data_IF_565134547211
#
_entry.id   IF_565134547211
#
_cell.length_a   1.000
_cell.length_b   1.000
_cell.length_c   1.000
_cell.angle_alpha   90.00
_cell.angle_beta   90.00
_cell.angle_gamma   90.00
#
_symmetry.space_group_name_H-M   'P 1'
#
loop_
_entity.id
_entity.type
_entity.pdbx_description
1 polymer ?
2 polymer ?
3 polymer ?
4 non-polymer ?
5 non-polymer ?
6 water ?
#
loop_
_entity_poly.entity_id
_entity_poly.type
_entity_poly.pdbx_seq_one_letter_code
_entity_poly.pdbx_strand_id
1 'polydeoxyribonucleotide' '(DA)(DG)(DG)(DG)(BRU)(DC)(DC)(BRU)(BRU)(DC)(DC)(DC)(DC)(DC)' ?
2 'polydeoxyribonucleotide' '(DG)(DG)(DG)(DG)(DG)(DA)(DA)(DG)(DG)(DA)(DC)(DC)(DOC)' ?
#
# COMPACT_ATOMS: atom_id res chain seq x y z
N UNK C 1 26.02 -0.53 1.18
CA UNK C 1 25.01 0.13 2.07
C UNK C 1 24.04 0.98 1.25
N UNK C 2 22.75 0.78 1.47
CA UNK C 2 21.73 1.52 0.76
C UNK C 2 21.03 2.58 1.63
N UNK C 3 20.53 3.62 0.99
CA UNK C 3 19.78 4.66 1.67
C UNK C 3 18.41 4.65 0.99
N UNK C 4 17.44 4.11 1.71
CA UNK C 4 16.08 3.97 1.22
C UNK C 4 15.13 4.89 1.97
N UNK C 5 14.16 5.46 1.25
CA UNK C 5 13.18 6.32 1.89
C UNK C 5 11.80 5.75 1.65
N UNK C 6 10.97 5.77 2.69
CA UNK C 6 9.60 5.29 2.61
C UNK C 6 8.67 6.47 2.85
N UNK C 7 7.87 6.79 1.84
CA UNK C 7 6.94 7.90 1.92
C UNK C 7 5.54 7.34 2.19
N UNK C 8 4.91 7.85 3.23
CA UNK C 8 3.59 7.38 3.63
C UNK C 8 2.73 8.59 3.91
N UNK C 9 1.70 8.79 3.10
CA UNK C 9 0.84 9.96 3.26
C UNK C 9 -0.16 9.86 4.40
N UNK C 10 -0.52 11.00 4.97
CA UNK C 10 -1.47 11.05 6.06
C UNK C 10 -2.90 10.77 5.56
N UNK C 11 -3.60 9.88 6.26
CA UNK C 11 -5.00 9.53 5.95
C UNK C 11 -5.35 9.95 4.52
N UNK C 12 -4.70 9.28 3.56
CA UNK C 12 -4.84 9.61 2.14
C UNK C 12 -6.21 9.98 1.59
N UNK C 13 -7.19 9.09 1.69
CA UNK C 13 -8.53 9.40 1.16
C UNK C 13 -9.12 10.66 1.81
N UNK C 14 -9.01 10.77 3.11
CA UNK C 14 -9.55 11.93 3.80
C UNK C 14 -8.89 13.17 3.22
N UNK C 15 -7.58 13.11 3.02
CA UNK C 15 -6.83 14.23 2.46
C UNK C 15 -7.34 14.63 1.10
N UNK C 16 -7.57 13.63 0.25
CA UNK C 16 -8.06 13.93 -1.08
C UNK C 16 -9.49 14.50 -1.03
N UNK C 17 -10.24 14.11 -0.01
CA UNK C 17 -11.61 14.61 0.12
C UNK C 17 -11.62 16.01 0.73
N UNK C 18 -10.68 16.27 1.64
CA UNK C 18 -10.58 17.57 2.28
C UNK C 18 -10.10 18.64 1.31
N UNK C 19 -9.25 18.23 0.37
CA UNK C 19 -8.73 19.16 -0.62
C UNK C 19 -9.84 19.50 -1.62
N UNK C 20 -10.82 18.61 -1.74
CA UNK C 20 -11.94 18.83 -2.64
C UNK C 20 -12.96 19.77 -2.00
N UNK C 21 -13.30 19.50 -0.74
CA UNK C 21 -14.25 20.34 -0.02
C UNK C 21 -13.59 20.89 1.25
N UNK C 22 -12.99 22.09 1.14
CA UNK C 22 -12.31 22.78 2.24
C UNK C 22 -13.08 22.83 3.55
N UNK C 23 -14.41 22.95 3.46
CA UNK C 23 -15.22 23.01 4.66
C UNK C 23 -15.25 21.68 5.42
N UNK C 24 -14.22 20.87 5.20
CA UNK C 24 -14.11 19.58 5.86
C UNK C 24 -12.81 19.48 6.65
N UNK C 25 -11.86 20.35 6.33
CA UNK C 25 -10.55 20.33 7.00
C UNK C 25 -10.54 20.95 8.39
N UNK C 26 -11.68 20.92 9.06
CA UNK C 26 -11.78 21.48 10.40
C UNK C 26 -12.63 20.59 11.31
N UNK C 27 -13.38 19.68 10.72
CA UNK C 27 -14.22 18.78 11.49
C UNK C 27 -13.86 17.32 11.26
N UNK C 28 -14.17 16.45 12.22
CA UNK C 28 -13.90 15.01 12.13
C UNK C 28 -14.45 14.44 10.84
N UNK C 29 -13.58 13.96 9.96
CA UNK C 29 -14.01 13.40 8.70
C UNK C 29 -13.64 11.94 8.53
N UNK C 30 -14.57 11.19 7.96
CA UNK C 30 -14.32 9.79 7.72
C UNK C 30 -14.76 9.50 6.30
N UNK C 31 -14.06 8.58 5.63
CA UNK C 31 -14.44 8.24 4.27
C UNK C 31 -15.12 6.88 4.37
N UNK C 32 -16.37 6.82 3.91
CA UNK C 32 -17.13 5.59 3.99
C UNK C 32 -17.17 4.77 2.71
N UNK C 33 -17.09 3.45 2.88
CA UNK C 33 -17.14 2.49 1.79
C UNK C 33 -18.05 1.34 2.22
N UNK C 34 -19.33 1.42 1.85
CA UNK C 34 -20.29 0.37 2.19
C UNK C 34 -20.27 0.04 3.68
N UNK C 35 -20.73 0.97 4.51
CA UNK C 35 -20.77 0.75 5.95
C UNK C 35 -19.41 0.37 6.53
N UNK C 36 -18.35 1.00 6.03
CA UNK C 36 -17.01 0.71 6.53
C UNK C 36 -16.11 1.92 6.34
N UNK C 37 -15.91 2.67 7.43
CA UNK C 37 -15.05 3.85 7.40
C UNK C 37 -13.61 3.41 7.20
N UNK C 38 -13.16 3.33 5.95
CA UNK C 38 -11.79 2.91 5.66
C UNK C 38 -10.77 3.82 6.32
N UNK C 39 -11.08 5.12 6.37
CA UNK C 39 -10.14 6.06 6.98
C UNK C 39 -10.84 7.33 7.40
N UNK C 40 -10.12 8.16 8.16
CA UNK C 40 -10.65 9.42 8.65
C UNK C 40 -9.48 10.35 8.93
N UNK C 41 -9.72 11.66 8.91
CA UNK C 41 -8.64 12.61 9.17
C UNK C 41 -8.24 12.57 10.65
N UNK C 42 -7.04 13.05 10.96
CA UNK C 42 -6.55 13.05 12.33
C UNK C 42 -7.42 13.88 13.26
N UNK C 43 -8.19 14.80 12.69
CA UNK C 43 -9.06 15.65 13.48
C UNK C 43 -10.28 14.83 13.91
N UNK C 44 -10.11 13.51 13.94
CA UNK C 44 -11.17 12.58 14.33
C UNK C 44 -10.56 11.28 14.81
N UNK C 45 -9.28 11.08 14.46
CA UNK C 45 -8.57 9.89 14.86
C UNK C 45 -8.32 9.99 16.37
N UNK C 46 -8.48 11.20 16.90
CA UNK C 46 -8.28 11.44 18.31
C UNK C 46 -9.56 11.07 19.07
N UNK C 47 -10.67 11.06 18.34
CA UNK C 47 -11.97 10.73 18.93
C UNK C 47 -12.26 9.24 18.93
N UNK C 48 -11.22 8.44 19.10
CA UNK C 48 -11.38 6.99 19.15
C UNK C 48 -11.53 6.29 17.81
N UNK C 49 -11.99 7.02 16.79
CA UNK C 49 -12.16 6.44 15.47
C UNK C 49 -10.83 5.88 14.99
N UNK C 50 -10.78 4.58 14.73
CA UNK C 50 -9.55 3.94 14.28
C UNK C 50 -9.73 3.16 12.98
N UNK C 51 -10.38 3.79 12.00
CA UNK C 51 -10.61 3.14 10.72
C UNK C 51 -11.54 1.95 10.95
N UNK C 52 -12.39 2.07 11.98
CA UNK C 52 -13.33 1.02 12.34
C UNK C 52 -14.61 1.08 11.52
N UNK C 53 -15.30 -0.05 11.43
CA UNK C 53 -16.54 -0.14 10.67
C UNK C 53 -17.67 0.60 11.39
N UNK C 54 -18.89 0.11 11.18
CA UNK C 54 -20.08 0.70 11.78
C UNK C 54 -20.11 2.22 11.67
N UNK C 55 -20.78 2.70 10.62
CA UNK C 55 -20.91 4.12 10.36
C UNK C 55 -21.51 4.89 11.54
N UNK C 56 -22.36 4.22 12.31
CA UNK C 56 -23.02 4.85 13.46
C UNK C 56 -22.06 5.16 14.61
N UNK C 57 -21.04 4.32 14.80
CA UNK C 57 -20.06 4.51 15.87
C UNK C 57 -19.65 5.96 16.03
N UNK C 58 -18.73 6.41 15.17
CA UNK C 58 -18.24 7.79 15.22
C UNK C 58 -19.39 8.79 15.13
N UNK C 59 -20.37 8.48 14.29
CA UNK C 59 -21.53 9.36 14.10
C UNK C 59 -22.04 9.96 15.42
N UNK C 60 -22.40 9.10 16.36
CA UNK C 60 -22.90 9.54 17.64
C UNK C 60 -21.88 10.42 18.34
N UNK C 61 -20.69 9.90 18.56
CA UNK C 61 -19.63 10.65 19.22
C UNK C 61 -19.15 11.81 18.37
N UNK C 62 -19.88 12.11 17.30
CA UNK C 62 -19.54 13.21 16.42
C UNK C 62 -20.67 13.48 15.43
N UNK C 63 -21.68 14.24 15.84
CA UNK C 63 -22.82 14.57 14.98
C UNK C 63 -22.37 15.08 13.62
N UNK C 64 -21.49 16.08 13.63
CA UNK C 64 -20.97 16.66 12.40
C UNK C 64 -19.74 15.88 11.94
N UNK C 65 -19.90 14.57 11.79
CA UNK C 65 -18.82 13.72 11.34
C UNK C 65 -18.69 13.88 9.83
N UNK C 66 -19.76 14.38 9.23
CA UNK C 66 -19.82 14.60 7.79
C UNK C 66 -19.03 13.55 7.01
N UNK C 67 -19.57 12.34 6.96
CA UNK C 67 -18.93 11.24 6.26
C UNK C 67 -19.12 11.36 4.75
N UNK C 68 -18.09 10.98 4.00
CA UNK C 68 -18.15 11.05 2.55
C UNK C 68 -17.95 9.65 1.98
N UNK C 69 -18.60 9.38 0.86
CA UNK C 69 -18.50 8.06 0.22
C UNK C 69 -17.21 7.97 -0.59
N UNK C 70 -16.43 6.92 -0.37
CA UNK C 70 -15.19 6.78 -1.10
C UNK C 70 -15.13 5.54 -1.96
N UNK C 71 -16.28 5.05 -2.41
CA UNK C 71 -16.34 3.85 -3.24
C UNK C 71 -15.68 4.01 -4.60
N UNK C 72 -15.92 5.14 -5.25
CA UNK C 72 -15.30 5.43 -6.54
C UNK C 72 -13.85 5.80 -6.18
N UNK C 73 -12.88 5.06 -6.73
CA UNK C 73 -11.47 5.33 -6.42
C UNK C 73 -10.72 6.21 -7.42
N UNK C 74 -11.39 6.59 -8.50
CA UNK C 74 -10.78 7.43 -9.53
C UNK C 74 -9.89 8.56 -9.02
N UNK C 75 -10.46 9.48 -8.26
CA UNK C 75 -9.72 10.64 -7.74
C UNK C 75 -8.48 10.27 -6.91
N UNK C 76 -8.61 9.23 -6.10
CA UNK C 76 -7.53 8.76 -5.25
C UNK C 76 -6.39 8.20 -6.09
N UNK C 77 -6.76 7.39 -7.07
CA UNK C 77 -5.78 6.77 -7.95
C UNK C 77 -5.02 7.82 -8.75
N UNK C 78 -5.70 8.88 -9.15
CA UNK C 78 -5.05 9.93 -9.92
C UNK C 78 -4.05 10.69 -9.06
N UNK C 79 -4.44 11.01 -7.83
CA UNK C 79 -3.52 11.71 -6.96
C UNK C 79 -2.36 10.77 -6.63
N UNK C 80 -2.69 9.50 -6.40
CA UNK C 80 -1.66 8.52 -6.08
C UNK C 80 -0.56 8.53 -7.13
N UNK C 81 -0.94 8.50 -8.40
CA UNK C 81 0.08 8.50 -9.45
C UNK C 81 0.80 9.82 -9.57
N UNK C 82 0.15 10.92 -9.20
CA UNK C 82 0.83 12.21 -9.26
C UNK C 82 1.94 12.21 -8.20
N UNK C 83 1.69 11.56 -7.07
CA UNK C 83 2.70 11.49 -6.01
C UNK C 83 3.89 10.66 -6.51
N UNK C 84 3.61 9.49 -7.05
CA UNK C 84 4.67 8.61 -7.55
C UNK C 84 5.50 9.29 -8.63
N UNK C 85 4.85 9.99 -9.55
CA UNK C 85 5.57 10.68 -10.62
C UNK C 85 6.45 11.80 -10.06
N UNK C 86 5.93 12.55 -9.11
CA UNK C 86 6.71 13.62 -8.50
C UNK C 86 7.93 12.97 -7.87
N UNK C 87 7.73 11.86 -7.17
CA UNK C 87 8.85 11.17 -6.55
C UNK C 87 9.82 10.65 -7.61
N UNK C 88 9.30 10.09 -8.69
CA UNK C 88 10.16 9.57 -9.76
C UNK C 88 11.08 10.65 -10.33
N UNK C 89 10.64 11.91 -10.23
CA UNK C 89 11.44 13.03 -10.72
C UNK C 89 12.70 13.19 -9.87
N UNK C 90 12.59 12.93 -8.57
CA UNK C 90 13.76 13.02 -7.69
C UNK C 90 14.70 11.88 -8.05
N UNK C 91 14.16 10.69 -8.19
CA UNK C 91 14.94 9.51 -8.53
C UNK C 91 14.04 8.44 -9.14
N UNK C 92 14.42 7.93 -10.32
CA UNK C 92 13.70 6.90 -11.10
C UNK C 92 13.19 5.65 -10.40
N UNK C 93 14.03 5.01 -9.60
CA UNK C 93 13.63 3.78 -8.93
C UNK C 93 12.66 4.03 -7.78
N UNK C 94 11.37 3.91 -8.09
CA UNK C 94 10.31 4.13 -7.13
C UNK C 94 9.29 3.00 -7.13
N UNK C 95 9.03 2.45 -5.94
CA UNK C 95 8.08 1.36 -5.79
C UNK C 95 6.82 1.80 -5.04
N UNK C 96 5.67 1.45 -5.61
CA UNK C 96 4.39 1.76 -5.03
C UNK C 96 3.92 0.57 -4.18
N UNK C 97 3.17 0.87 -3.13
CA UNK C 97 2.62 -0.15 -2.25
C UNK C 97 1.29 0.45 -1.84
N UNK C 98 0.22 0.01 -2.50
CA UNK C 98 -1.09 0.57 -2.23
C UNK C 98 -1.13 1.93 -2.91
N UNK C 99 -2.13 2.73 -2.60
CA UNK C 99 -2.27 4.05 -3.22
C UNK C 99 -1.52 5.20 -2.57
N UNK C 100 -0.98 5.02 -1.37
CA UNK C 100 -0.28 6.14 -0.74
C UNK C 100 1.09 5.87 -0.14
N UNK C 101 1.70 4.74 -0.49
CA UNK C 101 3.03 4.43 0.00
C UNK C 101 3.97 4.31 -1.18
N UNK C 102 5.18 4.82 -1.02
CA UNK C 102 6.19 4.76 -2.07
C UNK C 102 7.57 4.56 -1.45
N UNK C 103 8.33 3.62 -2.00
CA UNK C 103 9.69 3.40 -1.55
C UNK C 103 10.55 4.02 -2.64
N UNK C 104 11.63 4.67 -2.23
CA UNK C 104 12.53 5.25 -3.20
C UNK C 104 13.95 4.91 -2.80
N UNK C 105 14.71 4.39 -3.76
CA UNK C 105 16.11 4.04 -3.53
C UNK C 105 16.91 5.31 -3.81
N UNK C 106 17.47 5.90 -2.76
CA UNK C 106 18.23 7.14 -2.87
C UNK C 106 19.74 6.98 -2.91
N UNK C 107 20.20 5.74 -2.82
CA UNK C 107 21.65 5.47 -2.79
C UNK C 107 22.48 6.31 -3.75
N UNK C 108 22.27 6.14 -5.06
CA UNK C 108 23.05 6.89 -6.04
C UNK C 108 22.92 8.40 -5.90
N UNK C 109 21.71 8.87 -5.63
CA UNK C 109 21.47 10.29 -5.49
C UNK C 109 22.23 10.86 -4.30
N UNK C 110 22.23 10.12 -3.18
CA UNK C 110 22.94 10.57 -1.99
C UNK C 110 24.44 10.72 -2.29
N UNK C 111 25.01 9.72 -2.95
CA UNK C 111 26.43 9.76 -3.30
C UNK C 111 26.76 10.94 -4.19
N UNK C 112 25.98 11.13 -5.24
CA UNK C 112 26.21 12.24 -6.16
C UNK C 112 26.28 13.54 -5.37
N UNK C 113 25.44 13.67 -4.35
CA UNK C 113 25.46 14.89 -3.56
C UNK C 113 26.71 14.97 -2.71
N UNK C 114 27.07 13.88 -2.05
CA UNK C 114 28.28 13.87 -1.21
C UNK C 114 29.52 14.26 -2.00
N UNK C 115 29.72 13.62 -3.14
CA UNK C 115 30.87 13.92 -4.00
C UNK C 115 30.89 15.40 -4.40
N UNK C 116 29.71 15.95 -4.68
CA UNK C 116 29.59 17.34 -5.09
C UNK C 116 29.94 18.28 -3.93
N UNK C 117 29.82 17.80 -2.70
CA UNK C 117 30.10 18.60 -1.52
C UNK C 117 31.60 18.74 -1.24
N UNK C 118 31.98 19.88 -0.64
CA UNK C 118 33.37 20.16 -0.31
C UNK C 118 33.88 19.32 0.85
N UNK C 119 35.21 19.27 0.99
CA UNK C 119 35.85 18.51 2.05
C UNK C 119 35.92 19.32 3.34
N UNK C 120 35.01 20.28 3.47
CA UNK C 120 34.97 21.14 4.65
C UNK C 120 33.53 21.33 5.12
N UNK C 121 32.61 21.46 4.17
CA UNK C 121 31.21 21.64 4.49
C UNK C 121 30.57 20.29 4.78
N UNK C 122 31.40 19.24 4.76
CA UNK C 122 30.95 17.88 5.02
C UNK C 122 30.65 17.75 6.50
N UNK C 123 31.35 18.55 7.31
CA UNK C 123 31.15 18.53 8.76
C UNK C 123 30.03 19.47 9.15
N UNK C 124 29.39 20.06 8.15
CA UNK C 124 28.28 20.99 8.38
C UNK C 124 26.97 20.28 8.07
N UNK C 125 27.06 19.08 7.51
CA UNK C 125 25.86 18.32 7.17
C UNK C 125 24.99 18.15 8.42
N UNK C 126 23.70 18.41 8.27
CA UNK C 126 22.78 18.28 9.39
C UNK C 126 21.57 17.44 8.99
N UNK C 127 20.80 17.05 9.99
CA UNK C 127 19.63 16.24 9.76
C UNK C 127 18.40 17.09 9.57
N UNK C 128 17.43 16.54 8.85
CA UNK C 128 16.16 17.21 8.62
C UNK C 128 15.11 16.31 9.28
N UNK C 129 14.44 16.83 10.29
CA UNK C 129 13.44 16.03 10.98
C UNK C 129 14.01 15.27 12.18
N UNK C 130 13.28 14.23 12.60
CA UNK C 130 13.66 13.42 13.76
C UNK C 130 14.75 12.39 13.54
N UNK C 131 15.56 12.18 14.58
CA UNK C 131 16.58 11.13 14.55
C UNK C 131 15.97 10.08 15.49
N UNK C 132 15.70 8.89 14.97
CA UNK C 132 15.08 7.86 15.80
C UNK C 132 15.83 7.58 17.11
N UNK C 133 15.06 7.39 18.18
CA UNK C 133 15.58 7.11 19.51
C UNK C 133 16.54 8.19 19.96
N UNK C 134 16.33 9.40 19.43
CA UNK C 134 17.15 10.55 19.78
C UNK C 134 18.62 10.16 19.80
N UNK C 135 19.02 9.31 18.88
CA UNK C 135 20.41 8.86 18.81
C UNK C 135 21.40 9.97 18.38
N UNK C 136 22.56 9.97 19.01
CA UNK C 136 23.59 10.97 18.71
C UNK C 136 24.25 10.74 17.36
N UNK C 137 24.39 11.83 16.60
CA UNK C 137 25.01 11.74 15.29
C UNK C 137 26.53 11.82 15.35
N UNK C 138 27.20 11.07 14.48
CA UNK C 138 28.66 11.12 14.41
C UNK C 138 28.99 11.52 12.99
N UNK C 139 29.37 12.78 12.83
CA UNK C 139 29.70 13.31 11.52
C UNK C 139 30.83 12.59 10.79
N UNK C 140 31.64 11.84 11.53
CA UNK C 140 32.76 11.13 10.90
C UNK C 140 32.34 9.73 10.47
N UNK C 141 31.11 9.35 10.80
CA UNK C 141 30.59 8.05 10.40
C UNK C 141 29.96 8.20 9.01
N UNK C 142 30.62 7.65 8.01
CA UNK C 142 30.15 7.73 6.62
C UNK C 142 28.68 7.35 6.45
N UNK C 143 28.26 6.30 7.15
CA UNK C 143 26.88 5.84 7.07
C UNK C 143 25.92 6.86 7.71
N UNK C 144 26.38 7.55 8.75
CA UNK C 144 25.56 8.57 9.41
C UNK C 144 25.36 9.73 8.43
N UNK C 145 26.46 10.15 7.80
CA UNK C 145 26.44 11.25 6.85
C UNK C 145 25.49 10.98 5.69
N UNK C 146 25.61 9.79 5.11
CA UNK C 146 24.78 9.39 3.98
C UNK C 146 23.31 9.32 4.35
N UNK C 147 23.01 8.86 5.56
CA UNK C 147 21.62 8.77 6.00
C UNK C 147 21.07 10.17 6.29
N UNK C 148 21.93 11.07 6.74
CA UNK C 148 21.48 12.44 7.02
C UNK C 148 21.17 13.13 5.70
N UNK C 149 21.99 12.85 4.69
CA UNK C 149 21.75 13.44 3.38
C UNK C 149 20.43 12.88 2.89
N UNK C 150 20.19 11.61 3.21
CA UNK C 150 18.95 10.98 2.81
C UNK C 150 17.78 11.72 3.44
N UNK C 151 17.95 12.13 4.70
CA UNK C 151 16.87 12.86 5.38
C UNK C 151 16.58 14.19 4.69
N UNK C 152 17.61 14.79 4.11
CA UNK C 152 17.49 16.07 3.40
C UNK C 152 16.67 15.89 2.12
N UNK C 153 16.92 14.81 1.39
CA UNK C 153 16.16 14.55 0.18
C UNK C 153 14.70 14.24 0.54
N UNK C 154 14.50 13.58 1.68
CA UNK C 154 13.15 13.24 2.11
C UNK C 154 12.35 14.51 2.40
N UNK C 155 12.99 15.47 3.07
CA UNK C 155 12.36 16.73 3.42
C UNK C 155 12.00 17.50 2.14
N UNK C 156 12.87 17.42 1.14
CA UNK C 156 12.61 18.09 -0.13
C UNK C 156 11.40 17.46 -0.81
N UNK C 157 11.29 16.13 -0.78
CA UNK C 157 10.17 15.44 -1.41
C UNK C 157 8.85 15.80 -0.74
N UNK C 158 8.85 15.85 0.59
CA UNK C 158 7.65 16.17 1.33
C UNK C 158 7.24 17.62 1.06
N UNK C 159 8.22 18.52 1.02
CA UNK C 159 7.98 19.93 0.75
C UNK C 159 7.36 20.07 -0.65
N UNK C 160 7.99 19.44 -1.64
CA UNK C 160 7.51 19.50 -3.01
C UNK C 160 6.12 18.85 -3.15
N UNK C 161 5.87 17.79 -2.39
CA UNK C 161 4.56 17.14 -2.44
C UNK C 161 3.50 18.10 -1.92
N UNK C 162 3.87 18.91 -0.94
CA UNK C 162 2.91 19.86 -0.38
C UNK C 162 2.73 21.09 -1.28
N UNK C 163 3.83 21.70 -1.70
CA UNK C 163 3.78 22.87 -2.55
C UNK C 163 3.16 22.61 -3.91
N UNK C 164 3.49 21.48 -4.51
CA UNK C 164 2.97 21.15 -5.84
C UNK C 164 1.65 20.40 -5.89
N UNK C 165 1.35 19.59 -4.87
CA UNK C 165 0.11 18.80 -4.86
C UNK C 165 -0.81 19.03 -3.66
N UNK C 166 -0.35 19.80 -2.67
CA UNK C 166 -1.18 20.08 -1.51
C UNK C 166 -1.39 18.91 -0.55
N UNK C 167 -0.50 17.93 -0.58
CA UNK C 167 -0.58 16.75 0.28
C UNK C 167 0.52 16.71 1.32
N UNK C 168 0.18 16.20 2.50
CA UNK C 168 1.14 16.05 3.59
C UNK C 168 1.36 14.57 3.80
N UNK C 169 2.44 14.21 4.47
CA UNK C 169 2.73 12.82 4.73
C UNK C 169 3.99 12.64 5.53
N UNK C 170 4.29 11.41 5.90
CA UNK C 170 5.49 11.13 6.65
C UNK C 170 6.51 10.45 5.77
N UNK C 171 7.75 10.46 6.21
CA UNK C 171 8.84 9.82 5.48
C UNK C 171 9.74 9.14 6.47
N UNK C 172 10.34 8.04 6.04
CA UNK C 172 11.26 7.31 6.88
C UNK C 172 12.51 7.01 6.09
N UNK C 173 13.68 7.34 6.66
CA UNK C 173 14.93 7.09 5.97
C UNK C 173 15.73 6.04 6.73
N UNK C 174 16.10 4.97 6.04
CA UNK C 174 16.87 3.88 6.65
C UNK C 174 17.73 3.17 5.61
N UNK C 175 18.41 2.09 6.01
CA UNK C 175 19.29 1.34 5.10
C UNK C 175 18.61 0.25 4.28
N UNK C 176 17.34 -0.04 4.56
CA UNK C 176 16.60 -1.02 3.77
C UNK C 176 15.10 -0.73 3.90
N UNK C 177 14.29 -1.36 3.04
CA UNK C 177 12.84 -1.14 3.02
C UNK C 177 12.10 -1.42 4.33
N UNK C 178 12.42 -2.54 4.96
CA UNK C 178 11.79 -2.93 6.22
C UNK C 178 11.93 -1.82 7.26
N UNK C 179 13.18 -1.43 7.53
CA UNK C 179 13.49 -0.40 8.51
C UNK C 179 12.93 0.99 8.13
N UNK C 180 12.98 1.34 6.84
CA UNK C 180 12.45 2.62 6.35
C UNK C 180 10.94 2.68 6.57
N UNK C 181 10.28 1.57 6.27
CA UNK C 181 8.83 1.49 6.46
C UNK C 181 8.49 1.55 7.96
N UNK C 182 9.24 0.82 8.79
CA UNK C 182 8.96 0.84 10.24
C UNK C 182 9.24 2.19 10.89
N UNK C 183 10.33 2.85 10.49
CA UNK C 183 10.67 4.11 11.10
C UNK C 183 9.84 5.31 10.61
N UNK C 184 9.23 5.20 9.42
CA UNK C 184 8.43 6.30 8.89
C UNK C 184 7.21 6.51 9.77
N UNK C 185 6.81 5.48 10.51
CA UNK C 185 5.65 5.61 11.37
C UNK C 185 5.91 6.00 12.83
N UNK C 186 7.15 6.34 13.19
CA UNK C 186 7.45 6.71 14.58
C UNK C 186 6.77 8.03 14.99
N UNK C 187 6.87 9.05 14.15
CA UNK C 187 6.20 10.34 14.39
C UNK C 187 5.26 10.44 13.20
N UNK C 188 4.00 10.06 13.41
CA UNK C 188 3.01 9.99 12.33
C UNK C 188 2.32 11.23 11.79
N UNK C 189 2.08 12.22 12.64
CA UNK C 189 1.41 13.30 11.93
C UNK C 189 2.32 14.19 11.09
N UNK C 190 2.36 13.95 9.78
CA UNK C 190 3.16 14.79 8.87
C UNK C 190 4.57 15.16 9.34
N UNK C 191 5.39 14.14 9.57
CA UNK C 191 6.77 14.33 10.03
C UNK C 191 7.64 13.24 9.43
N UNK C 192 8.96 13.33 9.62
CA UNK C 192 9.86 12.32 9.10
C UNK C 192 10.89 11.93 10.14
N UNK C 193 11.41 10.70 10.00
CA UNK C 193 12.39 10.15 10.94
C UNK C 193 13.47 9.38 10.17
N UNK C 194 14.71 9.52 10.61
CA UNK C 194 15.81 8.79 10.01
C UNK C 194 16.38 7.81 11.05
N UNK C 195 16.72 6.61 10.61
CA UNK C 195 17.25 5.58 11.49
C UNK C 195 18.74 5.32 11.31
N UNK C 196 19.53 5.65 12.33
CA UNK C 196 20.96 5.41 12.28
C UNK C 196 21.15 3.94 12.68
N UNK C 197 22.15 3.25 12.10
CA UNK C 197 22.43 1.83 12.36
C UNK C 197 22.41 1.35 13.83
N UNK C 198 23.06 2.07 14.73
CA UNK C 198 23.11 1.65 16.12
C UNK C 198 21.74 1.54 16.82
N UNK C 199 20.68 2.00 16.17
CA UNK C 199 19.34 1.95 16.79
C UNK C 199 18.41 0.93 16.16
N UNK C 200 18.94 0.16 15.22
CA UNK C 200 18.16 -0.86 14.54
C UNK C 200 17.50 -1.85 15.49
N UNK C 201 18.25 -2.37 16.47
CA UNK C 201 17.67 -3.32 17.41
C UNK C 201 16.59 -2.70 18.26
N UNK C 202 16.82 -1.46 18.68
CA UNK C 202 15.84 -0.76 19.50
C UNK C 202 14.53 -0.63 18.70
N UNK C 203 14.65 -0.33 17.41
CA UNK C 203 13.45 -0.19 16.56
C UNK C 203 12.73 -1.52 16.42
N UNK C 204 13.49 -2.58 16.17
CA UNK C 204 12.86 -3.88 15.96
C UNK C 204 12.21 -4.43 17.22
N UNK C 205 12.85 -4.23 18.37
CA UNK C 205 12.30 -4.70 19.63
C UNK C 205 11.20 -3.79 20.18
N UNK C 206 10.95 -2.68 19.51
CA UNK C 206 9.89 -1.77 19.97
C UNK C 206 8.56 -2.36 19.52
N UNK C 207 8.61 -3.29 18.57
CA UNK C 207 7.39 -3.93 18.08
C UNK C 207 6.88 -4.84 19.17
N UNK C 208 5.57 -5.05 19.22
CA UNK C 208 5.00 -5.90 20.26
C UNK C 208 4.58 -7.30 19.81
N UNK C 209 4.71 -7.56 18.51
CA UNK C 209 4.34 -8.87 17.97
C UNK C 209 4.92 -9.05 16.57
N UNK C 210 5.53 -10.21 16.35
CA UNK C 210 6.14 -10.53 15.07
C UNK C 210 5.25 -10.19 13.87
N UNK C 211 3.94 -10.13 14.10
CA UNK C 211 3.01 -9.82 13.03
C UNK C 211 3.09 -8.34 12.63
N UNK C 212 3.70 -7.52 13.47
CA UNK C 212 3.84 -6.10 13.17
C UNK C 212 5.02 -5.88 12.24
N UNK C 213 5.75 -6.95 11.95
CA UNK C 213 6.91 -6.88 11.07
C UNK C 213 6.47 -6.97 9.61
N UNK C 214 6.87 -5.98 8.78
CA UNK C 214 6.51 -5.98 7.37
C UNK C 214 7.06 -7.21 6.66
N UNK C 215 6.17 -8.03 6.12
CA UNK C 215 6.59 -9.24 5.46
C UNK C 215 6.10 -10.46 6.21
N UNK C 216 5.33 -10.23 7.27
CA UNK C 216 4.77 -11.31 8.08
C UNK C 216 3.31 -10.97 8.35
N UNK C 217 2.41 -11.52 7.53
CA UNK C 217 0.99 -11.24 7.69
C UNK C 217 0.20 -12.08 8.67
N UNK C 218 -1.08 -12.24 8.38
CA UNK C 218 -1.99 -13.01 9.22
C UNK C 218 -1.62 -14.50 9.22
N UNK C 219 -1.21 -15.01 8.06
CA UNK C 219 -0.84 -16.42 7.92
C UNK C 219 0.38 -16.81 8.75
N UNK C 220 1.57 -16.34 8.35
CA UNK C 220 2.79 -16.69 9.07
C UNK C 220 2.69 -16.40 10.57
N UNK C 221 2.00 -15.30 10.92
CA UNK C 221 1.83 -14.94 12.31
C UNK C 221 1.26 -16.14 13.07
N UNK C 222 0.17 -16.70 12.56
CA UNK C 222 -0.47 -17.86 13.18
C UNK C 222 0.46 -19.08 13.26
N UNK C 223 1.16 -19.36 12.16
CA UNK C 223 2.09 -20.49 12.12
C UNK C 223 3.23 -20.36 13.13
N UNK C 224 3.71 -19.14 13.33
CA UNK C 224 4.80 -18.91 14.27
C UNK C 224 4.30 -19.06 15.71
N UNK C 225 3.08 -18.56 15.96
CA UNK C 225 2.47 -18.65 17.27
C UNK C 225 2.39 -20.10 17.72
N UNK C 226 1.69 -20.91 16.94
CA UNK C 226 1.51 -22.33 17.24
C UNK C 226 2.85 -23.02 17.46
N UNK C 227 3.94 -22.33 17.12
CA UNK C 227 5.28 -22.86 17.28
C UNK C 227 5.96 -22.28 18.52
N UNK C 228 5.20 -21.49 19.29
CA UNK C 228 5.76 -20.89 20.48
C UNK C 228 6.55 -19.62 20.18
N UNK C 229 6.06 -18.84 19.23
CA UNK C 229 6.74 -17.59 18.85
C UNK C 229 5.77 -16.42 18.83
N UNK C 230 5.97 -15.48 19.74
CA UNK C 230 5.10 -14.30 19.82
C UNK C 230 5.84 -12.98 19.74
N UNK C 231 7.04 -12.92 20.34
CA UNK C 231 7.82 -11.69 20.34
C UNK C 231 8.89 -11.72 19.26
N UNK C 232 9.42 -10.54 18.94
CA UNK C 232 10.48 -10.46 17.94
C UNK C 232 11.73 -11.22 18.41
N UNK C 233 12.08 -11.10 19.69
CA UNK C 233 13.26 -11.79 20.21
C UNK C 233 13.05 -13.30 20.16
N UNK C 234 11.79 -13.73 20.26
CA UNK C 234 11.49 -15.16 20.16
C UNK C 234 11.92 -15.69 18.80
N UNK C 235 11.71 -14.90 17.75
CA UNK C 235 12.07 -15.32 16.40
C UNK C 235 13.57 -15.22 16.18
N UNK C 236 14.18 -14.17 16.71
CA UNK C 236 15.61 -13.98 16.56
C UNK C 236 16.38 -15.15 17.16
N UNK C 237 15.88 -15.68 18.29
CA UNK C 237 16.56 -16.76 18.99
C UNK C 237 16.04 -18.17 18.71
N UNK C 238 14.96 -18.29 17.96
CA UNK C 238 14.41 -19.61 17.66
C UNK C 238 15.43 -20.41 16.85
N UNK C 239 15.40 -21.73 16.98
CA UNK C 239 16.34 -22.58 16.25
C UNK C 239 16.05 -22.45 14.76
N UNK C 240 17.05 -22.07 13.96
CA UNK C 240 16.85 -21.91 12.52
C UNK C 240 16.30 -23.20 11.94
N UNK C 241 17.06 -24.27 12.15
CA UNK C 241 16.72 -25.61 11.67
C UNK C 241 15.24 -25.91 11.75
N UNK C 242 14.69 -25.86 12.96
CA UNK C 242 13.28 -26.16 13.13
C UNK C 242 12.41 -25.24 12.29
N UNK C 243 12.75 -23.95 12.26
CA UNK C 243 11.99 -22.99 11.49
C UNK C 243 12.03 -23.40 10.01
N UNK C 244 13.24 -23.73 9.56
CA UNK C 244 13.47 -24.15 8.18
C UNK C 244 12.61 -25.37 7.84
N UNK C 245 12.51 -26.30 8.80
CA UNK C 245 11.73 -27.52 8.61
C UNK C 245 10.26 -27.30 8.91
N UNK C 246 9.79 -26.06 8.78
CA UNK C 246 8.40 -25.75 9.05
C UNK C 246 7.81 -24.84 7.98
N UNK C 247 8.61 -23.90 7.49
CA UNK C 247 8.17 -22.97 6.47
C UNK C 247 9.00 -23.11 5.20
N UNK C 248 10.06 -23.90 5.29
CA UNK C 248 10.94 -24.10 4.14
C UNK C 248 12.20 -23.31 4.35
N UNK C 249 13.23 -23.61 3.56
CA UNK C 249 14.51 -22.91 3.69
C UNK C 249 14.40 -21.50 3.14
N UNK C 250 13.43 -21.29 2.26
CA UNK C 250 13.21 -19.99 1.64
C UNK C 250 12.58 -18.99 2.60
N UNK C 251 11.39 -19.31 3.07
CA UNK C 251 10.66 -18.45 3.98
C UNK C 251 11.33 -18.33 5.34
N UNK C 252 11.86 -19.44 5.85
CA UNK C 252 12.51 -19.46 7.14
C UNK C 252 13.65 -18.46 7.22
N UNK C 253 14.61 -18.59 6.30
CA UNK C 253 15.75 -17.68 6.29
C UNK C 253 15.34 -16.21 6.15
N UNK C 254 14.37 -15.95 5.29
CA UNK C 254 13.92 -14.57 5.06
C UNK C 254 13.19 -14.02 6.27
N UNK C 255 12.18 -14.76 6.72
CA UNK C 255 11.39 -14.36 7.87
C UNK C 255 12.28 -14.08 9.07
N UNK C 256 13.28 -14.93 9.28
CA UNK C 256 14.16 -14.76 10.42
C UNK C 256 15.13 -13.60 10.31
N UNK C 257 15.56 -13.28 9.09
CA UNK C 257 16.47 -12.17 8.90
C UNK C 257 15.73 -10.87 9.20
N UNK C 258 14.44 -10.86 8.93
CA UNK C 258 13.62 -9.68 9.18
C UNK C 258 13.55 -9.40 10.67
N UNK C 259 13.57 -10.46 11.49
CA UNK C 259 13.50 -10.26 12.94
C UNK C 259 14.71 -9.51 13.45
N UNK C 260 15.79 -9.54 12.69
CA UNK C 260 17.00 -8.81 13.06
C UNK C 260 17.09 -7.45 12.36
N UNK C 261 16.05 -7.11 11.60
CA UNK C 261 16.07 -5.84 10.89
C UNK C 261 16.90 -5.92 9.62
N UNK C 262 17.10 -7.15 9.13
CA UNK C 262 17.86 -7.40 7.91
C UNK C 262 16.91 -7.71 6.75
N UNK C 263 17.05 -6.96 5.67
CA UNK C 263 16.18 -7.11 4.51
C UNK C 263 16.94 -6.61 3.28
N UNK C 264 17.28 -7.54 2.39
CA UNK C 264 18.03 -7.17 1.19
C UNK C 264 17.19 -6.94 -0.07
N UNK C 265 15.88 -7.13 0.03
CA UNK C 265 15.01 -6.95 -1.12
C UNK C 265 15.26 -5.59 -1.80
N UNK C 266 15.30 -5.59 -3.13
CA UNK C 266 15.53 -4.34 -3.87
C UNK C 266 14.27 -3.50 -4.00
N UNK C 267 14.43 -2.19 -4.15
CA UNK C 267 13.26 -1.33 -4.36
C UNK C 267 12.92 -1.59 -5.83
N UNK C 268 11.70 -2.03 -6.10
CA UNK C 268 11.31 -2.33 -7.49
C UNK C 268 10.65 -1.15 -8.21
N UNK C 269 11.08 -0.88 -9.43
CA UNK C 269 10.49 0.20 -10.21
C UNK C 269 9.11 -0.29 -10.63
N UNK C 270 8.07 0.31 -10.05
CA UNK C 270 6.69 -0.09 -10.34
C UNK C 270 6.31 0.25 -11.78
N UNK C 271 6.68 1.43 -12.23
CA UNK C 271 6.32 1.81 -13.57
C UNK C 271 4.81 1.80 -13.72
N UNK C 272 4.32 1.76 -14.96
CA UNK C 272 2.87 1.74 -15.20
C UNK C 272 2.23 0.50 -14.59
N UNK C 273 0.91 0.56 -14.31
CA UNK C 273 0.11 -0.50 -13.72
C UNK C 273 0.05 -1.73 -14.62
N UNK C 274 0.20 -2.91 -14.04
CA UNK C 274 0.14 -4.14 -14.82
C UNK C 274 -1.28 -4.70 -14.94
N UNK C 275 -2.25 -4.03 -14.32
CA UNK C 275 -3.64 -4.49 -14.38
C UNK C 275 -4.64 -3.41 -13.93
N UNK C 276 -5.89 -3.55 -14.36
CA UNK C 276 -6.94 -2.59 -14.02
C UNK C 276 -8.17 -3.29 -13.43
N UNK C 277 -8.07 -3.72 -12.18
CA UNK C 277 -9.20 -4.40 -11.54
C UNK C 277 -10.26 -3.36 -11.16
N UNK C 278 -11.37 -3.82 -10.61
CA UNK C 278 -12.46 -2.94 -10.20
C UNK C 278 -13.64 -3.72 -9.63
N UNK C 279 -13.53 -4.09 -8.35
CA UNK C 279 -14.56 -4.85 -7.66
C UNK C 279 -15.90 -4.11 -7.57
N UNK C 280 -16.82 -4.68 -6.81
CA UNK C 280 -18.15 -4.08 -6.61
C UNK C 280 -18.82 -4.69 -5.39
N UNK C 281 -19.83 -4.01 -4.87
CA UNK C 281 -20.56 -4.47 -3.69
C UNK C 281 -21.64 -5.48 -4.00
N UNK C 282 -22.89 -5.12 -3.70
CA UNK C 282 -24.06 -5.97 -3.90
C UNK C 282 -23.76 -7.43 -4.17
N UNK C 283 -22.96 -8.03 -3.30
CA UNK C 283 -22.58 -9.42 -3.43
C UNK C 283 -21.80 -9.81 -2.17
N UNK C 284 -21.57 -8.81 -1.32
CA UNK C 284 -20.86 -9.01 -0.06
C UNK C 284 -21.85 -8.80 1.08
N UNK C 285 -22.83 -7.94 0.85
CA UNK C 285 -23.87 -7.64 1.83
C UNK C 285 -25.18 -8.30 1.40
N UNK C 286 -25.58 -8.03 0.16
CA UNK C 286 -26.81 -8.60 -0.39
C UNK C 286 -26.83 -8.47 -1.92
N UNK C 287 -27.18 -9.56 -2.60
CA UNK C 287 -27.25 -9.58 -4.05
C UNK C 287 -28.48 -10.34 -4.54
N UNK C 288 -28.75 -10.24 -5.84
CA UNK C 288 -29.89 -10.92 -6.44
C UNK C 288 -29.45 -11.83 -7.59
N UNK C 289 -28.27 -12.41 -7.46
CA UNK C 289 -27.73 -13.30 -8.49
C UNK C 289 -27.60 -12.52 -9.79
N UNK C 290 -27.27 -11.23 -9.67
CA UNK C 290 -27.12 -10.36 -10.84
C UNK C 290 -26.08 -10.92 -11.79
N UNK C 291 -26.09 -10.42 -13.03
CA UNK C 291 -25.16 -10.87 -14.05
C UNK C 291 -24.92 -9.79 -15.09
N UNK C 292 -25.92 -9.53 -15.92
CA UNK C 292 -25.82 -8.52 -16.97
C UNK C 292 -25.28 -7.22 -16.37
N UNK C 293 -25.42 -7.09 -15.05
CA UNK C 293 -24.96 -5.91 -14.33
C UNK C 293 -23.55 -6.13 -13.78
N UNK C 294 -23.32 -7.32 -13.22
CA UNK C 294 -22.02 -7.67 -12.65
C UNK C 294 -20.97 -7.76 -13.76
N UNK C 295 -21.27 -7.16 -14.90
CA UNK C 295 -20.37 -7.17 -16.05
C UNK C 295 -20.36 -5.79 -16.70
N UNK C 296 -21.50 -5.09 -16.60
CA UNK C 296 -21.61 -3.76 -17.17
C UNK C 296 -21.21 -2.74 -16.12
N UNK C 297 -21.36 -3.10 -14.85
CA UNK C 297 -20.99 -2.22 -13.75
C UNK C 297 -19.51 -2.40 -13.47
N UNK C 298 -19.13 -3.60 -13.05
CA UNK C 298 -17.73 -3.91 -12.76
C UNK C 298 -16.85 -3.43 -13.90
N UNK C 299 -17.32 -3.65 -15.13
CA UNK C 299 -16.56 -3.26 -16.32
C UNK C 299 -17.12 -1.99 -16.93
N UNK C 300 -17.65 -1.11 -16.10
CA UNK C 300 -18.22 0.15 -16.57
C UNK C 300 -17.13 1.06 -17.15
N UNK C 301 -16.76 2.08 -16.40
CA UNK C 301 -15.72 3.02 -16.84
C UNK C 301 -14.42 2.25 -17.04
N UNK C 302 -14.37 1.04 -16.50
CA UNK C 302 -13.20 0.18 -16.63
C UNK C 302 -12.85 -0.01 -18.09
N UNK C 303 -13.74 0.45 -18.97
CA UNK C 303 -13.55 0.35 -20.40
C UNK C 303 -13.25 1.71 -21.02
N UNK C 304 -14.25 2.58 -21.00
CA UNK C 304 -14.11 3.92 -21.57
C UNK C 304 -12.98 4.71 -20.91
N UNK C 305 -12.35 4.14 -19.90
CA UNK C 305 -11.26 4.81 -19.20
C UNK C 305 -10.01 3.95 -19.11
N UNK C 306 -9.72 3.25 -20.19
CA UNK C 306 -8.54 2.39 -20.28
C UNK C 306 -7.75 2.79 -21.53
N UNK C 307 -8.38 3.63 -22.35
CA UNK C 307 -7.76 4.12 -23.59
C UNK C 307 -6.91 5.35 -23.29
N UNK C 308 -7.16 5.96 -22.13
CA UNK C 308 -6.42 7.15 -21.72
C UNK C 308 -4.93 6.88 -21.71
N UNK C 309 -4.51 5.85 -20.99
CA UNK C 309 -3.10 5.50 -20.92
C UNK C 309 -2.66 4.89 -22.24
N UNK C 310 -3.65 4.59 -23.09
CA UNK C 310 -3.37 4.02 -24.39
C UNK C 310 -2.65 2.69 -24.33
N UNK C 311 -3.29 1.70 -23.70
CA UNK C 311 -2.69 0.38 -23.57
C UNK C 311 -3.78 -0.69 -23.64
N UNK C 312 -3.47 -1.79 -24.31
CA UNK C 312 -4.43 -2.87 -24.51
C UNK C 312 -4.24 -4.10 -23.61
N UNK C 313 -5.31 -4.54 -22.95
CA UNK C 313 -5.30 -5.70 -22.06
C UNK C 313 -5.48 -6.97 -22.89
N UNK C 314 -5.11 -8.12 -22.31
CA UNK C 314 -5.24 -9.39 -23.03
C UNK C 314 -5.72 -10.54 -22.14
N UNK C 315 -6.32 -10.21 -21.00
CA UNK C 315 -6.80 -11.23 -20.08
C UNK C 315 -7.81 -10.71 -19.05
N UNK C 316 -8.84 -11.49 -18.79
CA UNK C 316 -9.87 -11.13 -17.81
C UNK C 316 -9.83 -12.18 -16.69
N UNK C 317 -10.12 -11.75 -15.46
CA UNK C 317 -10.09 -12.65 -14.32
C UNK C 317 -11.09 -12.27 -13.23
N UNK C 318 -11.88 -13.24 -12.79
CA UNK C 318 -12.89 -13.01 -11.77
C UNK C 318 -12.53 -13.70 -10.45
N UNK C 319 -12.26 -12.91 -9.43
CA UNK C 319 -11.89 -13.43 -8.11
C UNK C 319 -13.15 -13.58 -7.25
N UNK C 320 -13.18 -14.64 -6.45
CA UNK C 320 -14.34 -14.91 -5.60
C UNK C 320 -13.97 -15.57 -4.28
N UNK C 321 -14.58 -15.10 -3.19
CA UNK C 321 -14.32 -15.65 -1.87
C UNK C 321 -15.62 -16.20 -1.28
N UNK C 322 -15.59 -16.57 -0.01
CA UNK C 322 -16.77 -17.13 0.64
C UNK C 322 -16.82 -16.84 2.14
N UNK C 323 -17.95 -17.20 2.76
CA UNK C 323 -18.15 -17.02 4.19
C UNK C 323 -17.28 -18.04 4.89
N UNK C 324 -16.14 -17.61 5.43
CA UNK C 324 -15.22 -18.51 6.11
C UNK C 324 -15.02 -18.16 7.58
N UNK C 325 -13.81 -18.43 8.07
CA UNK C 325 -13.44 -18.16 9.46
C UNK C 325 -12.04 -17.57 9.51
N UNK C 326 -11.41 -17.65 10.68
CA UNK C 326 -10.07 -17.12 10.88
C UNK C 326 -10.03 -15.62 10.56
N UNK C 327 -9.88 -15.30 9.28
CA UNK C 327 -9.85 -13.91 8.84
C UNK C 327 -10.62 -13.75 7.54
N UNK C 328 -9.90 -13.49 6.45
CA UNK C 328 -10.51 -13.31 5.15
C UNK C 328 -10.25 -14.49 4.21
N UNK C 329 -10.32 -15.70 4.75
CA UNK C 329 -10.10 -16.89 3.95
C UNK C 329 -11.06 -16.93 2.76
N UNK C 330 -10.54 -16.58 1.58
CA UNK C 330 -11.37 -16.58 0.39
C UNK C 330 -10.63 -16.12 -0.85
N UNK C 331 -10.06 -17.06 -1.58
CA UNK C 331 -9.32 -16.76 -2.80
C UNK C 331 -9.69 -17.78 -3.87
N UNK C 332 -10.49 -17.36 -4.85
CA UNK C 332 -10.91 -18.23 -5.94
C UNK C 332 -11.23 -17.39 -7.19
N UNK C 333 -10.24 -17.24 -8.05
CA UNK C 333 -10.39 -16.45 -9.28
C UNK C 333 -10.76 -17.28 -10.50
N UNK C 334 -10.60 -16.67 -11.69
CA UNK C 334 -10.90 -17.30 -12.97
C UNK C 334 -10.48 -16.36 -14.10
N UNK C 335 -9.41 -16.71 -14.82
CA UNK C 335 -8.92 -15.85 -15.91
C UNK C 335 -9.12 -16.45 -17.31
N UNK C 336 -9.12 -15.59 -18.33
CA UNK C 336 -9.29 -16.02 -19.72
C UNK C 336 -8.76 -14.99 -20.72
N UNK C 337 -8.60 -15.38 -21.99
CA UNK C 337 -8.10 -14.49 -23.04
C UNK C 337 -9.08 -13.40 -23.41
N UNK C 338 -8.65 -12.52 -24.32
CA UNK C 338 -9.47 -11.42 -24.80
C UNK C 338 -9.15 -11.19 -26.27
N UNK C 339 -9.91 -11.83 -27.18
CA UNK C 339 -9.71 -11.71 -28.61
C UNK C 339 -9.33 -10.30 -29.05
N UNK C 340 -8.51 -10.21 -30.10
CA UNK C 340 -8.06 -8.92 -30.60
C UNK C 340 -9.02 -8.39 -31.66
N UNK C 341 -8.48 -8.02 -32.81
CA UNK C 341 -9.26 -7.48 -33.92
C UNK C 341 -10.49 -6.68 -33.47
N UNK C 342 -11.67 -7.09 -33.90
CA UNK C 342 -12.90 -6.40 -33.54
C UNK C 342 -13.04 -6.19 -32.03
N UNK C 343 -12.66 -7.20 -31.24
CA UNK C 343 -12.75 -7.11 -29.80
C UNK C 343 -11.87 -5.97 -29.28
N UNK C 344 -10.60 -5.98 -29.69
CA UNK C 344 -9.66 -4.94 -29.29
C UNK C 344 -9.58 -3.89 -30.38
N UNK C 345 -10.75 -3.36 -30.76
CA UNK C 345 -10.86 -2.34 -31.79
C UNK C 345 -10.12 -1.06 -31.40
N UNK C 346 -10.45 0.02 -32.10
CA UNK C 346 -9.84 1.32 -31.85
C UNK C 346 -10.75 2.39 -32.45
N UNK C 347 -12.03 2.07 -32.55
CA UNK C 347 -13.00 3.00 -33.12
C UNK C 347 -14.22 3.24 -32.25
N UNK C 348 -15.40 3.17 -32.85
CA UNK C 348 -16.66 3.39 -32.15
C UNK C 348 -17.26 2.11 -31.59
N UNK C 349 -17.22 1.04 -32.38
CA UNK C 349 -17.78 -0.23 -31.95
C UNK C 349 -17.01 -0.89 -30.83
N UNK C 350 -17.22 -0.42 -29.60
CA UNK C 350 -16.54 -0.96 -28.43
C UNK C 350 -17.52 -1.77 -27.60
N UNK C 351 -18.81 -1.49 -27.78
CA UNK C 351 -19.88 -2.16 -27.05
C UNK C 351 -19.91 -3.66 -27.34
N UNK C 352 -19.36 -4.05 -28.49
CA UNK C 352 -19.35 -5.46 -28.90
C UNK C 352 -18.63 -6.36 -27.89
N UNK C 353 -17.73 -5.78 -27.09
CA UNK C 353 -16.99 -6.57 -26.11
C UNK C 353 -17.86 -6.86 -24.88
N UNK C 354 -18.91 -6.07 -24.72
CA UNK C 354 -19.82 -6.22 -23.59
C UNK C 354 -20.29 -7.67 -23.48
N UNK C 355 -20.96 -8.16 -24.53
CA UNK C 355 -21.47 -9.52 -24.57
C UNK C 355 -20.43 -10.59 -24.27
N UNK C 356 -19.33 -10.62 -25.03
CA UNK C 356 -18.27 -11.61 -24.84
C UNK C 356 -17.83 -11.75 -23.38
N UNK C 357 -17.62 -10.62 -22.72
CA UNK C 357 -17.21 -10.64 -21.32
C UNK C 357 -18.28 -11.32 -20.50
N UNK C 358 -19.54 -11.17 -20.90
CA UNK C 358 -20.63 -11.80 -20.18
C UNK C 358 -20.47 -13.31 -20.10
N UNK C 359 -20.58 -13.98 -21.24
CA UNK C 359 -20.46 -15.44 -21.28
C UNK C 359 -19.26 -16.02 -20.54
N UNK C 360 -18.08 -15.43 -20.68
CA UNK C 360 -16.91 -15.96 -19.97
C UNK C 360 -17.14 -15.87 -18.47
N UNK C 361 -17.32 -14.67 -17.96
CA UNK C 361 -17.57 -14.48 -16.53
C UNK C 361 -18.71 -15.39 -16.09
N UNK C 362 -19.74 -15.44 -16.93
CA UNK C 362 -20.90 -16.27 -16.66
C UNK C 362 -20.69 -17.70 -17.13
N UNK C 363 -19.53 -18.25 -16.79
CA UNK C 363 -19.17 -19.62 -17.14
C UNK C 363 -18.06 -20.01 -16.18
N UNK C 364 -17.19 -19.05 -15.90
CA UNK C 364 -16.08 -19.25 -14.97
C UNK C 364 -16.66 -19.14 -13.57
N UNK C 365 -17.88 -18.62 -13.50
CA UNK C 365 -18.58 -18.46 -12.23
C UNK C 365 -19.37 -19.72 -11.91
N UNK C 366 -20.11 -20.22 -12.89
CA UNK C 366 -20.89 -21.43 -12.69
C UNK C 366 -20.00 -22.66 -12.53
N UNK C 367 -18.68 -22.43 -12.60
CA UNK C 367 -17.71 -23.50 -12.44
C UNK C 367 -16.95 -23.24 -11.14
N UNK C 368 -17.44 -22.29 -10.36
CA UNK C 368 -16.81 -21.93 -9.09
C UNK C 368 -17.42 -22.72 -7.94
N UNK C 369 -16.93 -23.96 -7.78
CA UNK C 369 -17.39 -24.86 -6.73
C UNK C 369 -18.89 -24.73 -6.45
N UNK C 370 -19.69 -24.77 -7.52
CA UNK C 370 -21.13 -24.66 -7.40
C UNK C 370 -21.70 -25.94 -6.78
N UNK C 371 -21.57 -26.06 -5.45
CA UNK C 371 -22.06 -27.24 -4.75
C UNK C 371 -22.10 -27.04 -3.23
N UNK C 372 -21.11 -26.33 -2.70
CA UNK C 372 -21.03 -26.09 -1.27
C UNK C 372 -20.63 -24.66 -0.91
N UNK C 373 -21.63 -23.84 -0.57
CA UNK C 373 -21.41 -22.45 -0.20
C UNK C 373 -20.70 -21.57 -1.25
N UNK C 374 -21.00 -21.78 -2.55
CA UNK C 374 -20.33 -20.96 -3.57
C UNK C 374 -21.12 -19.69 -3.87
N UNK C 375 -22.42 -19.71 -3.52
CA UNK C 375 -23.30 -18.57 -3.76
C UNK C 375 -23.47 -17.67 -2.53
N UNK C 376 -23.88 -16.44 -2.80
CA UNK C 376 -24.12 -15.43 -1.77
C UNK C 376 -23.30 -15.61 -0.49
N UNK C 377 -22.04 -15.19 -0.53
CA UNK C 377 -21.16 -15.27 0.64
C UNK C 377 -19.96 -14.35 0.50
N UNK C 378 -20.22 -13.11 0.09
CA UNK C 378 -19.18 -12.10 -0.09
C UNK C 378 -18.20 -12.49 -1.19
N UNK C 379 -18.21 -11.73 -2.28
CA UNK C 379 -17.34 -12.00 -3.42
C UNK C 379 -17.37 -10.85 -4.42
N UNK C 380 -17.27 -11.18 -5.70
CA UNK C 380 -17.30 -10.20 -6.78
C UNK C 380 -16.01 -9.40 -6.94
N UNK C 381 -15.27 -9.70 -8.01
CA UNK C 381 -14.02 -9.01 -8.31
C UNK C 381 -13.50 -9.40 -9.70
N UNK C 382 -13.40 -8.41 -10.59
CA UNK C 382 -12.92 -8.65 -11.95
C UNK C 382 -11.58 -7.96 -12.17
N UNK C 383 -10.78 -8.51 -13.09
CA UNK C 383 -9.46 -7.95 -13.38
C UNK C 383 -9.15 -7.84 -14.87
N UNK C 384 -8.18 -6.99 -15.19
CA UNK C 384 -7.73 -6.77 -16.56
C UNK C 384 -6.21 -6.82 -16.61
N UNK C 385 -5.62 -8.00 -16.39
CA UNK C 385 -4.17 -8.12 -16.39
C UNK C 385 -3.63 -8.40 -17.79
N UNK C 386 -2.30 -8.39 -17.90
CA UNK C 386 -1.62 -8.63 -19.17
C UNK C 386 -1.86 -7.52 -20.18
N UNK C 387 -0.99 -6.51 -20.14
CA UNK C 387 -1.09 -5.39 -21.06
C UNK C 387 0.26 -5.12 -21.70
N UNK C 388 0.22 -4.67 -22.97
CA UNK C 388 1.44 -4.38 -23.70
C UNK C 388 1.21 -3.28 -24.74
#
# INVERSE_FOLDING_TARGET
SRVIVHVDLDCFYAQVEMISNPELKDKPLGVQQKYLVVTCNYEARKLGVKKLMNVRDAKEKCPQLVLVNGEDLTRYREMSYKVTELLEEFSPVVERLGFDENFVDLTEMVEKRLQQLQSDELSAVTVSGHVYNNQSINLLDVLHIRLLVGSQIAAEMREAMYNQLGLTGCAGVASNKLLAKLVSGVFKPNQQTVLLPESCQHLIHSLNHIKEIPGIGYKTAKCLEALGINSVRDLQTFSPKILEKELGISVAQRIQKLSFGEDNSPVILSGPPQSFSEEDSFKKCSSEVEAKNKIEELLASLLNRVCQDGRKPHTVRLIIRRYSSEKHYGRESRQCPIPSHVIQKLGTGNYDVMTPMVDILMKLFRNMVNVKMPFHLTLLSVCFCNLK
#
